data_IF_882662132950
#
_entry.id   IF_882662132950
#
_cell.length_a   1.000
_cell.length_b   1.000
_cell.length_c   1.000
_cell.angle_alpha   90.00
_cell.angle_beta   90.00
_cell.angle_gamma   90.00
#
_symmetry.space_group_name_H-M   'P 1'
#
loop_
_entity.id
_entity.type
_entity.pdbx_description
1 polymer ?
#
# COMPACT_ATOMS: atom_id res chain seq x y z
N UNK A 1 -4.65 -11.03 -48.11
CA UNK A 1 -4.89 -11.02 -46.52
C UNK A 1 -4.00 -12.52 -46.04
N UNK A 2 -3.45 -11.88 -44.79
CA UNK A 2 -2.67 -13.05 -44.03
C UNK A 2 -3.51 -13.33 -43.12
N UNK A 3 -3.84 -14.51 -43.12
CA UNK A 3 -4.76 -14.58 -41.96
C UNK A 3 -3.13 -15.24 -41.04
N UNK A 4 -3.16 -14.60 -40.04
CA UNK A 4 -1.87 -15.12 -38.78
C UNK A 4 -2.97 -16.13 -37.73
N UNK A 5 -2.44 -17.36 -38.51
CA UNK A 5 -2.82 -18.91 -37.76
C UNK A 5 -2.36 -18.33 -36.23
N UNK A 6 -2.86 -17.69 -35.23
CA UNK A 6 -2.30 -18.06 -33.87
C UNK A 6 -2.74 -19.28 -33.63
N UNK A 7 -1.96 -20.05 -32.69
CA UNK A 7 -1.50 -21.03 -32.13
C UNK A 7 -2.64 -21.11 -31.52
N UNK A 8 -3.56 -21.73 -31.72
CA UNK A 8 -4.83 -22.24 -30.14
C UNK A 8 -3.97 -22.76 -29.30
N UNK A 9 -3.88 -22.20 -28.21
CA UNK A 9 -3.20 -22.21 -26.49
C UNK A 9 -4.06 -23.43 -26.15
N UNK A 10 -4.22 -24.67 -26.57
CA UNK A 10 -4.62 -25.01 -25.72
C UNK A 10 -4.14 -25.17 -24.52
N UNK A 11 -4.80 -24.84 -23.33
CA UNK A 11 -4.53 -24.86 -21.90
C UNK A 11 -3.97 -26.57 -21.65
N UNK A 12 -2.77 -26.61 -21.46
CA UNK A 12 -2.00 -27.99 -21.11
C UNK A 12 -3.02 -28.49 -20.04
N UNK A 13 -3.68 -29.36 -19.52
CA UNK A 13 -4.88 -29.65 -19.05
C UNK A 13 -3.66 -30.20 -17.33
N UNK A 14 -4.00 -29.65 -16.63
CA UNK A 14 -3.07 -29.79 -15.38
C UNK A 14 -3.04 -31.30 -14.72
N UNK A 15 -3.91 -32.41 -15.83
CA UNK A 15 -3.55 -33.42 -14.99
C UNK A 15 -2.15 -34.14 -15.36
N UNK A 16 -1.69 -33.20 -16.48
CA UNK A 16 0.03 -34.28 -16.98
C UNK A 16 1.06 -33.63 -16.32
N UNK A 17 0.95 -32.69 -14.89
CA UNK A 17 2.01 -32.23 -14.49
C UNK A 17 2.08 -32.99 -13.38
N UNK A 18 3.45 -33.43 -12.96
CA UNK A 18 3.80 -34.44 -11.64
C UNK A 18 3.41 -33.52 -11.01
N UNK A 19 3.29 -34.30 -9.31
CA UNK A 19 3.26 -33.61 -8.11
C UNK A 19 4.18 -32.82 -7.86
N UNK A 20 5.26 -32.71 -8.10
CA UNK A 20 6.56 -31.84 -7.96
C UNK A 20 6.01 -30.54 -8.92
N UNK A 21 6.05 -30.67 -10.18
CA UNK A 21 5.97 -29.24 -10.72
C UNK A 21 4.82 -29.09 -10.41
N UNK A 22 3.66 -29.56 -9.46
CA UNK A 22 2.42 -28.93 -10.01
C UNK A 22 3.13 -28.27 -8.04
N UNK A 23 3.91 -28.77 -7.02
CA UNK A 23 4.19 -27.86 -5.90
C UNK A 23 5.00 -26.71 -6.25
N UNK A 24 5.97 -26.79 -7.10
CA UNK A 24 6.77 -25.74 -8.13
C UNK A 24 5.80 -24.17 -8.65
N UNK A 25 4.66 -24.97 -8.97
CA UNK A 25 3.64 -23.73 -9.33
C UNK A 25 2.95 -23.12 -8.55
N UNK A 26 2.94 -23.34 -7.23
CA UNK A 26 1.97 -23.26 -6.21
C UNK A 26 2.95 -22.75 -5.15
N UNK A 27 4.26 -22.39 -5.19
CA UNK A 27 5.13 -21.65 -4.45
C UNK A 27 5.00 -20.20 -5.42
N UNK A 28 4.11 -19.67 -4.93
CA UNK A 28 4.10 -18.45 -4.19
C UNK A 28 4.24 -18.22 -2.97
N UNK A 29 5.82 -17.49 -3.62
CA UNK A 29 6.50 -17.04 -2.22
C UNK A 29 6.24 -15.94 -1.71
N UNK A 30 5.19 -15.92 -1.01
CA UNK A 30 5.36 -14.74 0.20
C UNK A 30 6.41 -14.52 0.92
N UNK A 31 7.11 -13.54 0.04
CA UNK A 31 7.67 -12.59 1.50
C UNK A 31 7.43 -12.05 2.31
N UNK A 32 7.81 -12.51 3.37
CA UNK A 32 7.38 -11.32 4.71
C UNK A 32 7.96 -10.45 4.75
N UNK A 33 7.34 -9.14 4.71
CA UNK A 33 8.39 -7.83 4.69
C UNK A 33 8.33 -7.53 6.67
N UNK A 34 8.01 -8.22 7.65
CA UNK A 34 7.41 -7.65 8.85
C UNK A 34 8.88 -6.68 9.68
N UNK A 35 9.91 -7.14 9.32
CA UNK A 35 11.19 -6.63 9.47
C UNK A 35 11.42 -5.33 8.99
N UNK A 36 10.95 -5.51 8.07
CA UNK A 36 11.47 -4.13 7.32
C UNK A 36 10.60 -2.73 7.52
N UNK A 37 9.43 -3.36 7.82
CA UNK A 37 8.72 -2.07 8.10
C UNK A 37 8.70 -2.13 9.67
N UNK A 38 9.19 -2.82 10.67
CA UNK A 38 9.42 -2.55 11.60
C UNK A 38 10.62 -1.70 11.76
N UNK A 39 11.85 -2.12 10.95
CA UNK A 39 12.52 -1.27 10.90
C UNK A 39 12.72 0.16 10.07
N UNK A 40 11.63 0.27 9.36
CA UNK A 40 11.54 1.80 8.80
C UNK A 40 10.60 2.43 9.80
N UNK A 41 10.09 1.94 10.53
CA UNK A 41 8.83 2.59 11.36
C UNK A 41 9.46 3.07 12.67
N UNK A 42 11.16 2.29 12.65
CA UNK A 42 12.32 2.80 13.42
C UNK A 42 12.55 4.05 13.02
N UNK A 43 13.73 4.00 12.05
CA UNK A 43 14.04 5.27 11.31
C UNK A 43 13.28 5.85 11.17
N UNK A 44 11.85 6.01 10.45
CA UNK A 44 11.10 7.35 10.12
C UNK A 44 10.54 7.90 11.21
N UNK A 45 10.66 7.30 12.75
CA UNK A 45 10.00 7.92 13.65
C UNK A 45 8.60 7.65 14.18
N UNK A 46 7.77 6.67 13.04
CA UNK A 46 6.33 6.76 13.12
C UNK A 46 5.53 5.35 13.51
N UNK A 47 4.76 5.01 13.54
CA UNK A 47 3.92 3.84 13.51
C UNK A 47 4.11 2.78 12.44
N UNK A 48 3.80 1.55 12.61
CA UNK A 48 3.77 0.73 11.38
C UNK A 48 2.79 0.99 10.42
N UNK A 49 1.82 1.52 10.98
CA UNK A 49 0.41 1.79 9.95
C UNK A 49 1.02 3.27 8.79
N UNK A 50 1.99 3.83 9.44
CA UNK A 50 1.84 4.89 8.58
C UNK A 50 3.35 4.88 7.51
N UNK A 51 3.59 3.22 7.34
CA UNK A 51 4.83 3.13 6.82
C UNK A 51 3.74 2.43 5.44
N UNK A 52 4.58 3.02 4.25
CA UNK A 52 4.10 2.74 3.14
C UNK A 52 5.56 1.65 2.43
N UNK A 53 5.52 0.97 1.95
CA UNK A 53 5.99 -0.19 0.87
C UNK A 53 5.90 -0.81 -0.30
N UNK A 54 6.66 -0.21 -1.19
CA UNK A 54 6.33 -0.40 -2.69
C UNK A 54 6.12 -1.57 -3.01
N UNK A 55 5.15 -2.23 -3.42
CA UNK A 55 4.62 -3.77 -3.73
C UNK A 55 5.36 -4.23 -5.26
N UNK A 56 5.64 -3.25 -6.00
CA UNK A 56 6.76 -3.57 -6.71
C UNK A 56 8.04 -3.61 -7.08
N UNK A 57 8.25 -3.29 -5.69
CA UNK A 57 10.18 -3.91 -5.33
C UNK A 57 10.34 -4.25 -3.90
N UNK A 58 9.36 -5.60 -3.68
CA UNK A 58 9.20 -6.25 -2.80
C UNK A 58 10.15 -7.10 -2.48
N UNK A 59 11.05 -7.40 -3.83
CA UNK A 59 12.55 -8.25 -3.78
C UNK A 59 13.95 -7.57 -3.07
N UNK A 60 13.51 -6.26 -3.60
CA UNK A 60 14.66 -4.92 -3.24
C UNK A 60 14.47 -4.77 -1.48
N UNK A 61 13.26 -4.87 -0.98
CA UNK A 61 13.22 -4.30 -0.07
C UNK A 61 12.73 -5.17 0.81
N UNK A 62 12.99 -6.83 1.04
CA UNK A 62 13.81 -7.91 1.68
C UNK A 62 14.77 -7.90 1.47
N UNK A 63 15.39 -7.22 0.83
CA UNK A 63 17.18 -7.90 0.99
C UNK A 63 17.58 -6.58 2.43
N UNK A 64 16.23 -5.62 2.68
CA UNK A 64 17.35 -4.49 3.21
C UNK A 64 17.18 -5.02 4.79
N UNK A 65 18.17 -5.31 5.82
CA UNK A 65 18.44 -5.74 6.93
C UNK A 65 18.46 -5.07 7.93
N UNK A 66 19.43 -4.03 7.41
CA UNK A 66 19.64 -3.05 8.56
C UNK A 66 18.93 -1.34 8.82
N UNK A 67 19.33 -0.64 9.23
CA UNK A 67 18.38 0.51 9.42
C UNK A 67 19.29 1.61 8.32
N UNK A 68 20.87 1.39 7.56
CA UNK A 68 21.10 1.97 6.71
C UNK A 68 20.62 1.75 5.47
N UNK A 69 20.14 0.46 5.48
CA UNK A 69 19.47 0.27 4.00
C UNK A 69 18.62 0.74 3.73
N UNK A 70 17.62 0.36 4.61
CA UNK A 70 16.03 1.05 4.90
C UNK A 70 16.26 2.56 4.88
N UNK A 71 17.27 3.53 5.74
CA UNK A 71 17.70 4.67 4.89
C UNK A 71 17.73 4.74 3.72
N UNK A 72 18.29 3.97 3.21
CA UNK A 72 19.03 4.36 1.65
C UNK A 72 17.83 3.95 0.77
N UNK A 73 16.66 3.01 1.34
CA UNK A 73 15.68 2.75 0.33
C UNK A 73 14.46 3.83 0.39
N UNK A 74 14.23 4.78 1.59
CA UNK A 74 13.55 5.86 1.87
C UNK A 74 14.11 6.99 0.63
N UNK A 75 15.58 7.01 0.57
CA UNK A 75 16.43 8.00 -0.63
C UNK A 75 15.60 8.12 -1.88
N UNK A 76 15.17 6.63 -2.10
CA UNK A 76 15.06 6.35 -3.78
C UNK A 76 13.50 5.88 -3.79
N UNK A 77 12.47 6.42 -2.59
CA UNK A 77 11.50 6.34 -2.81
C UNK A 77 10.30 5.34 -2.40
N UNK A 78 11.47 3.89 -2.54
CA UNK A 78 10.88 2.30 -2.22
C UNK A 78 9.83 2.52 -0.73
N UNK A 79 10.30 3.15 0.26
CA UNK A 79 9.78 3.53 1.72
C UNK A 79 9.51 4.84 1.85
N UNK A 80 8.19 4.95 2.08
CA UNK A 80 7.42 6.41 2.58
C UNK A 80 6.78 6.42 3.86
N UNK A 81 6.91 7.81 4.33
CA UNK A 81 5.48 7.60 5.38
C UNK A 81 4.86 8.13 4.85
N UNK A 82 3.73 7.66 5.10
CA UNK A 82 2.03 7.75 4.92
C UNK A 82 1.84 9.48 5.49
N UNK A 83 1.04 10.12 4.69
CA UNK A 83 0.61 11.36 5.23
C UNK A 83 -0.54 11.59 6.25
N UNK A 84 -0.36 12.12 7.45
CA UNK A 84 -1.34 11.98 8.59
C UNK A 84 -2.60 12.43 7.79
N UNK A 85 -4.20 12.02 8.75
CA UNK A 85 -4.69 12.78 8.16
C UNK A 85 -5.30 13.81 8.60
N UNK A 86 -5.32 15.31 7.94
CA UNK A 86 -5.79 16.58 8.30
C UNK A 86 -6.98 16.65 8.97
N UNK A 87 -7.05 17.33 10.03
CA UNK A 87 -8.52 17.42 10.95
C UNK A 87 -8.75 18.98 10.11
N UNK A 88 -9.47 18.94 8.86
CA UNK A 88 -9.68 20.38 8.70
C UNK A 88 -10.84 20.79 9.04
N UNK A 89 -10.78 22.26 9.25
CA UNK A 89 -11.69 22.90 10.51
C UNK A 89 -12.66 23.94 8.83
N UNK A 90 -12.77 23.80 8.07
CA UNK A 90 -13.41 24.77 6.56
C UNK A 90 -14.82 24.34 7.06
N UNK A 91 -15.12 23.24 7.91
CA UNK A 91 -16.67 23.13 8.20
C UNK A 91 -17.05 24.29 9.20
N UNK A 92 -16.15 24.13 10.30
CA UNK A 92 -16.21 24.72 11.25
C UNK A 92 -16.17 26.02 10.95
N UNK A 93 -15.33 26.54 10.38
CA UNK A 93 -14.91 27.99 9.57
C UNK A 93 -16.37 28.79 8.87
N UNK A 94 -17.07 27.49 7.70
CA UNK A 94 -18.48 28.02 7.55
C UNK A 94 -19.47 28.24 8.40
N UNK A 95 -19.70 27.15 9.53
CA UNK A 95 -20.66 27.43 10.69
C UNK A 95 -20.35 28.48 11.71
N UNK A 96 -19.71 29.20 11.61
CA UNK A 96 -19.28 30.19 12.54
C UNK A 96 -19.25 31.43 12.12
N UNK A 97 -18.79 31.62 10.49
CA UNK A 97 -19.37 32.76 9.59
C UNK A 97 -20.90 32.78 9.56
N UNK A 98 -21.44 31.95 9.24
CA UNK A 98 -23.00 31.55 9.26
C UNK A 98 -23.80 32.04 10.48
N UNK A 99 -23.41 31.72 11.78
CA UNK A 99 -24.17 32.43 12.81
C UNK A 99 -23.16 33.28 13.30
N UNK A 100 -22.23 34.25 13.00
CA UNK A 100 -21.98 35.33 12.76
C UNK A 100 -23.08 36.11 11.88
N UNK A 101 -23.49 35.95 11.38
CA UNK A 101 -25.03 36.26 10.60
C UNK A 101 -25.96 36.55 10.64
N UNK A 102 -26.49 35.41 12.45
CA UNK A 102 -27.72 35.19 12.59
C UNK A 102 -28.04 33.61 12.48
N UNK A 103 -27.35 32.73 11.19
CA UNK A 103 -28.11 31.42 10.98
C UNK A 103 -27.56 30.78 12.41
N UNK A 104 -28.58 29.33 12.55
CA UNK A 104 -28.22 28.52 13.41
C UNK A 104 -28.64 28.96 14.47
N UNK A 105 -29.50 30.23 14.71
CA UNK A 105 -29.80 30.59 15.96
C UNK A 105 -31.31 29.97 16.78
N UNK A 106 -32.08 29.06 16.09
CA UNK A 106 -33.26 28.81 15.85
C UNK A 106 -33.74 27.90 17.47
N UNK A 107 -34.84 28.90 18.10
CA UNK A 107 -34.66 28.55 19.39
C UNK A 107 -36.09 27.66 19.45
N UNK A 108 -36.22 26.77 19.67
CA UNK A 108 -36.80 25.06 19.78
C UNK A 108 -38.33 26.07 20.65
N UNK A 109 -39.24 26.16 19.99
CA UNK A 109 -40.49 26.37 21.18
C UNK A 109 -41.40 25.44 21.54
N UNK A 110 -41.12 24.99 22.62
CA UNK A 110 -42.16 23.72 23.08
C UNK A 110 -43.72 24.51 22.80
#
# INVERSE_FOLDING_TARGET
>A
MIFIHLPLYSPLSISHLSPTQLFTLTQTQTVSLKLQKRLAASVLKCGKRKIWLDPNEINEISLANSRRNIARLEKDGLIMKKPTVVHSRSRVRARDAAKAKGRHTGKFID
#
